data_IF_501169114595
#
_entry.id   IF_501169114595
#
_cell.length_a   1.000
_cell.length_b   1.000
_cell.length_c   1.000
_cell.angle_alpha   90.00
_cell.angle_beta   90.00
_cell.angle_gamma   90.00
#
_symmetry.space_group_name_H-M   'P 1'
#
loop_
_entity.id
_entity.type
_entity.pdbx_description
1 polymer ?
#
# COMPACT_ATOMS: atom_id res chain seq x y z
N UNK A 1 18.86 -40.42 -35.03
CA UNK A 1 17.88 -40.30 -34.98
C UNK A 1 17.88 -39.74 -33.24
N UNK A 2 18.41 -39.76 -32.62
CA UNK A 2 18.43 -39.14 -30.91
C UNK A 2 18.63 -37.45 -31.25
N UNK A 3 19.69 -37.30 -31.93
CA UNK A 3 20.20 -36.19 -32.65
C UNK A 3 19.09 -34.64 -32.79
N UNK A 4 18.29 -35.65 -33.90
CA UNK A 4 17.16 -35.27 -34.64
C UNK A 4 16.01 -34.57 -34.05
N UNK A 5 15.46 -35.25 -32.81
CA UNK A 5 14.69 -35.97 -32.22
C UNK A 5 15.00 -34.58 -30.45
N UNK A 6 15.95 -34.65 -30.65
CA UNK A 6 16.58 -33.33 -29.98
C UNK A 6 16.26 -32.03 -30.56
N UNK A 7 16.32 -31.57 -31.63
CA UNK A 7 16.57 -31.06 -32.53
C UNK A 7 15.19 -29.99 -32.29
N UNK A 8 13.97 -31.58 -32.93
CA UNK A 8 12.81 -30.91 -33.04
C UNK A 8 12.16 -31.04 -31.81
N UNK A 9 12.39 -31.27 -30.68
CA UNK A 9 11.87 -30.69 -29.40
C UNK A 9 12.19 -29.75 -29.30
N UNK A 10 13.71 -29.14 -29.59
CA UNK A 10 14.33 -27.67 -29.18
C UNK A 10 13.43 -26.94 -30.04
N UNK A 11 12.82 -27.08 -31.25
CA UNK A 11 12.52 -26.39 -31.98
C UNK A 11 11.02 -25.57 -31.73
N UNK A 12 10.94 -26.78 -31.45
CA UNK A 12 8.42 -26.81 -30.68
C UNK A 12 8.75 -25.82 -29.33
N UNK A 13 9.79 -25.84 -28.75
CA UNK A 13 9.72 -25.49 -27.01
C UNK A 13 9.96 -23.75 -27.90
N UNK A 14 11.35 -23.54 -28.49
CA UNK A 14 11.21 -22.17 -29.18
C UNK A 14 10.63 -21.65 -30.10
N UNK A 15 9.46 -22.52 -30.80
CA UNK A 15 8.02 -21.66 -31.84
C UNK A 15 6.84 -20.99 -30.59
N UNK A 16 6.78 -22.54 -29.63
CA UNK A 16 5.96 -22.10 -28.48
C UNK A 16 6.32 -20.64 -27.76
N UNK A 17 7.75 -20.75 -27.32
CA UNK A 17 8.31 -18.90 -26.67
C UNK A 17 8.05 -18.22 -27.94
N UNK A 18 8.21 -17.78 -28.83
CA UNK A 18 7.73 -17.13 -29.52
C UNK A 18 6.48 -16.54 -29.81
N UNK A 19 5.81 -17.95 -30.06
CA UNK A 19 3.56 -17.55 -30.15
C UNK A 19 3.48 -17.09 -28.25
N UNK A 20 3.75 -17.74 -27.66
CA UNK A 20 3.35 -17.56 -26.41
C UNK A 20 4.69 -17.03 -25.53
N UNK A 21 5.04 -15.69 -25.77
CA UNK A 21 5.69 -14.95 -24.76
C UNK A 21 5.45 -15.44 -22.99
N UNK A 22 6.33 -15.42 -22.33
CA UNK A 22 6.00 -15.94 -21.48
C UNK A 22 5.70 -14.71 -20.80
N UNK A 23 4.85 -15.39 -19.79
CA UNK A 23 3.99 -14.00 -18.57
C UNK A 23 4.68 -13.53 -17.88
N UNK A 24 5.73 -12.99 -18.62
CA UNK A 24 6.17 -11.75 -17.25
C UNK A 24 5.64 -10.91 -16.71
N UNK A 25 5.00 -10.80 -15.40
CA UNK A 25 4.11 -9.98 -14.85
C UNK A 25 4.77 -9.07 -14.96
N UNK A 26 3.21 -7.93 -15.97
CA UNK A 26 3.59 -7.01 -16.43
C UNK A 26 4.04 -5.85 -14.83
N UNK A 27 5.40 -5.64 -14.62
CA UNK A 27 5.53 -4.03 -14.01
C UNK A 27 4.20 -3.51 -13.75
N UNK A 28 4.16 -2.66 -12.55
CA UNK A 28 2.94 -1.84 -12.13
C UNK A 28 3.70 -0.24 -12.72
N UNK A 29 2.92 0.54 -13.31
CA UNK A 29 3.03 1.69 -14.08
C UNK A 29 2.44 2.83 -13.18
N UNK A 30 3.05 2.68 -12.00
CA UNK A 30 3.13 3.69 -10.86
C UNK A 30 2.97 5.19 -10.87
N UNK A 31 3.63 5.84 -12.38
CA UNK A 31 3.93 6.59 -12.86
C UNK A 31 2.63 6.91 -13.37
N UNK A 32 1.87 6.07 -13.71
CA UNK A 32 0.27 6.92 -14.40
C UNK A 32 -0.94 6.51 -13.19
N UNK A 33 -0.31 6.16 -11.96
CA UNK A 33 -1.46 6.20 -10.88
C UNK A 33 -1.74 7.66 -10.63
N UNK A 34 -3.06 7.53 -10.16
CA UNK A 34 -3.63 8.93 -9.16
C UNK A 34 -2.62 9.30 -8.36
N UNK A 35 -1.97 8.21 -7.64
CA UNK A 35 -0.71 8.97 -6.57
C UNK A 35 -0.05 9.54 -6.92
N UNK A 36 0.70 9.25 -7.95
CA UNK A 36 2.06 10.09 -8.87
C UNK A 36 1.31 11.33 -8.78
N UNK A 37 -0.10 11.14 -9.45
CA UNK A 37 -0.03 12.82 -10.26
C UNK A 37 -0.49 13.54 -8.62
N UNK A 38 -1.35 12.76 -7.53
CA UNK A 38 -1.43 14.01 -6.08
C UNK A 38 -0.35 14.14 -5.42
N UNK A 39 0.92 13.22 -5.56
CA UNK A 39 2.26 14.05 -5.08
C UNK A 39 2.52 14.87 -5.68
N UNK A 40 2.61 14.84 -7.45
CA UNK A 40 3.74 15.28 -7.60
C UNK A 40 2.60 17.50 -7.97
N UNK A 41 1.75 17.47 -7.92
CA UNK A 41 0.71 18.42 -7.36
C UNK A 41 0.88 19.19 -6.41
N UNK A 42 0.74 18.15 -5.07
CA UNK A 42 1.12 18.24 -3.54
C UNK A 42 2.55 19.19 -3.59
N UNK A 43 3.77 18.53 -4.15
CA UNK A 43 4.90 19.20 -4.71
C UNK A 43 4.71 20.64 -5.11
N UNK A 44 4.72 20.62 -6.53
CA UNK A 44 4.15 21.75 -6.94
C UNK A 44 3.86 22.85 -6.07
N UNK A 45 2.04 22.63 -4.99
CA UNK A 45 1.72 23.47 -4.68
C UNK A 45 2.86 24.03 -2.85
N UNK A 46 3.46 23.22 -2.53
CA UNK A 46 4.50 23.69 -1.47
C UNK A 46 5.29 24.82 -2.53
N UNK A 47 6.22 24.05 -3.45
CA UNK A 47 7.06 24.82 -3.74
C UNK A 47 6.71 26.16 -3.80
N UNK A 48 5.37 26.53 -4.31
CA UNK A 48 5.21 27.77 -5.04
C UNK A 48 4.56 28.51 -3.65
N UNK A 49 4.22 27.76 -2.42
CA UNK A 49 4.03 28.40 -0.84
C UNK A 49 5.28 29.05 -0.27
N UNK A 50 6.63 27.96 -0.66
CA UNK A 50 7.75 28.57 0.10
C UNK A 50 8.43 29.72 -0.97
N UNK A 51 8.01 30.32 -1.92
CA UNK A 51 8.03 31.57 -2.66
C UNK A 51 7.34 32.10 -2.64
N UNK A 52 6.06 32.45 -1.49
CA UNK A 52 5.09 33.17 -1.07
C UNK A 52 4.71 32.82 0.03
N UNK A 53 5.17 33.10 1.37
CA UNK A 53 5.81 32.60 2.45
C UNK A 53 4.58 33.17 3.23
N UNK A 54 4.22 34.61 3.19
CA UNK A 54 3.05 35.09 3.63
C UNK A 54 2.02 34.69 3.70
N UNK A 55 1.49 33.59 2.93
CA UNK A 55 -0.12 33.10 2.56
C UNK A 55 0.29 31.80 3.45
N UNK A 56 1.25 31.50 3.48
CA UNK A 56 1.19 29.43 3.78
C UNK A 56 0.63 30.10 5.47
N UNK A 57 -0.32 28.89 5.98
CA UNK A 57 -0.16 28.25 7.11
C UNK A 57 0.85 27.64 7.73
N UNK A 58 1.94 27.27 7.11
CA UNK A 58 3.03 26.46 7.61
C UNK A 58 4.60 27.47 7.83
N UNK A 59 4.94 26.86 8.91
CA UNK A 59 6.24 27.16 9.10
C UNK A 59 7.31 27.40 7.93
N UNK A 60 8.62 27.56 7.34
CA UNK A 60 9.19 26.99 6.37
C UNK A 60 10.08 25.73 6.61
N UNK A 61 10.53 25.54 7.92
CA UNK A 61 10.67 24.61 8.58
C UNK A 61 9.77 23.04 8.10
N UNK A 62 8.63 23.26 8.51
CA UNK A 62 6.98 22.52 7.56
C UNK A 62 7.07 22.26 7.04
N UNK A 63 7.42 23.31 5.49
CA UNK A 63 7.48 23.44 4.59
C UNK A 63 8.60 22.27 3.72
N UNK A 64 9.79 22.68 4.78
CA UNK A 64 10.71 21.74 3.96
C UNK A 64 10.59 20.29 4.50
N UNK A 65 10.13 20.03 5.63
CA UNK A 65 9.55 18.69 6.10
C UNK A 65 8.97 17.85 5.34
N UNK A 66 7.51 18.19 4.59
CA UNK A 66 6.68 17.89 4.18
C UNK A 66 7.38 17.84 2.32
N UNK A 67 7.90 18.70 1.78
CA UNK A 67 8.47 18.93 0.69
C UNK A 67 9.62 17.40 0.54
N UNK A 68 10.25 17.04 1.73
CA UNK A 68 11.18 15.92 1.80
C UNK A 68 10.37 14.78 1.86
N UNK A 69 9.06 14.57 2.49
CA UNK A 69 8.53 13.32 2.67
C UNK A 69 7.92 13.17 1.22
N UNK A 70 7.13 13.99 0.55
CA UNK A 70 6.23 14.10 -1.07
C UNK A 70 7.48 13.64 -2.28
N UNK A 71 8.95 14.30 -2.20
CA UNK A 71 10.20 13.74 -2.49
C UNK A 71 10.53 12.36 -2.67
N UNK A 72 10.50 11.91 -1.55
CA UNK A 72 10.84 10.40 -1.07
C UNK A 72 9.45 9.62 -2.26
N UNK A 73 8.23 9.97 -1.25
CA UNK A 73 7.28 9.43 -1.79
C UNK A 73 7.23 9.22 -3.69
N UNK A 74 7.49 10.29 -4.53
CA UNK A 74 7.32 10.53 -5.48
C UNK A 74 8.72 9.23 -6.11
N UNK A 75 10.05 9.55 -5.40
CA UNK A 75 10.96 8.80 -5.83
C UNK A 75 10.70 7.12 -5.63
N UNK A 76 9.64 6.31 -4.80
CA UNK A 76 9.68 5.53 -4.92
C UNK A 76 8.52 5.36 -5.82
N UNK A 77 7.23 5.61 -5.65
CA UNK A 77 6.62 5.46 -7.02
C UNK A 77 7.23 5.50 -8.68
N UNK A 78 8.20 6.45 -8.51
CA UNK A 78 9.17 6.09 -10.25
C UNK A 78 10.25 5.10 -9.90
N UNK A 79 10.68 4.37 -9.40
CA UNK A 79 11.34 3.40 -9.50
C UNK A 79 10.92 2.04 -8.57
N UNK A 80 9.78 2.05 -8.31
CA UNK A 80 9.62 0.53 -7.43
C UNK A 80 9.01 -0.28 -8.73
N UNK A 81 9.51 -1.44 -8.52
CA UNK A 81 8.77 -2.32 -9.34
C UNK A 81 7.33 -3.75 -9.01
N UNK A 82 6.77 -3.25 -7.54
CA UNK A 82 5.98 -4.09 -7.39
C UNK A 82 5.11 -3.34 -6.96
N UNK A 83 3.42 -3.28 -6.86
CA UNK A 83 2.70 -2.64 -6.37
C UNK A 83 2.88 -2.62 -4.61
N UNK A 84 2.23 -2.20 -3.53
CA UNK A 84 2.12 -1.78 -2.20
C UNK A 84 1.88 -3.22 -1.47
N UNK A 85 2.25 -3.72 -0.90
CA UNK A 85 1.51 -5.09 -0.21
C UNK A 85 2.20 -4.71 1.43
N UNK A 86 1.17 -5.07 2.27
CA UNK A 86 0.95 -5.24 3.58
C UNK A 86 1.53 -6.43 4.20
N UNK A 87 1.82 -6.61 5.12
CA UNK A 87 2.33 -7.84 6.05
C UNK A 87 2.43 -7.34 7.61
N UNK A 88 1.28 -8.46 8.20
CA UNK A 88 1.05 -8.49 9.65
C UNK A 88 1.97 -9.50 10.26
N UNK A 89 2.19 -8.40 11.21
CA UNK A 89 3.19 -9.24 12.21
C UNK A 89 2.47 -8.72 13.62
N UNK A 90 1.27 -8.32 14.05
CA UNK A 90 0.33 -7.68 14.94
C UNK A 90 0.13 -8.66 15.84
N UNK A 91 0.08 -10.06 15.91
CA UNK A 91 -0.39 -11.51 16.58
C UNK A 91 -1.85 -11.29 15.95
N UNK A 92 -2.59 -10.55 15.11
CA UNK A 92 -3.80 -10.89 15.28
C UNK A 92 -4.65 -11.11 13.74
N UNK A 93 -5.59 -10.50 13.36
CA UNK A 93 -5.94 -10.62 11.71
C UNK A 93 -5.69 -8.84 11.80
N UNK A 94 -5.51 -8.39 10.72
CA UNK A 94 -5.29 -7.13 10.17
C UNK A 94 -6.55 -7.14 8.94
N UNK A 95 -7.20 -5.69 9.31
CA UNK A 95 -7.89 -5.16 8.06
C UNK A 95 -6.89 -4.60 7.22
N UNK A 96 -7.35 -4.61 6.17
CA UNK A 96 -6.28 -4.31 4.59
C UNK A 96 -7.10 -3.89 3.87
N UNK A 97 -7.12 -2.01 3.24
CA UNK A 97 -7.95 -1.76 2.05
C UNK A 97 -6.97 -2.46 0.77
N UNK A 98 -6.86 -2.33 -0.44
CA UNK A 98 -6.72 -3.06 -1.34
C UNK A 98 -7.70 -3.34 -2.54
N UNK A 99 -7.13 -3.35 -3.92
CA UNK A 99 -7.54 -3.54 -5.18
C UNK A 99 -7.20 -4.71 -6.27
N UNK A 100 -7.44 -5.03 -7.09
CA UNK A 100 -6.74 -5.53 -8.27
C UNK A 100 -6.33 -4.76 -9.26
N UNK A 101 -4.91 -4.38 -9.75
CA UNK A 101 -4.82 -3.22 -10.51
C UNK A 101 -5.30 -3.21 -11.35
N UNK A 102 -6.24 -4.19 -12.23
CA UNK A 102 -7.27 -4.12 -13.72
C UNK A 102 -8.80 -3.60 -12.89
N UNK A 103 -8.63 -3.16 -11.61
CA UNK A 103 -10.37 -2.83 -11.67
C UNK A 103 -10.32 -1.91 -10.04
N UNK A 104 -9.46 -0.79 -10.79
CA UNK A 104 -9.11 0.47 -10.00
C UNK A 104 -10.92 1.25 -9.99
N UNK A 105 -11.07 1.40 -10.75
CA UNK A 105 -12.45 1.76 -10.92
C UNK A 105 -13.59 1.30 -10.26
N UNK A 106 -13.42 -0.09 -9.20
CA UNK A 106 -14.48 -0.81 -8.34
C UNK A 106 -13.72 -0.26 -6.79
N UNK A 107 -13.22 0.87 -6.71
CA UNK A 107 -12.60 1.26 -5.07
C UNK A 107 -11.81 0.22 -4.21
N UNK A 108 -11.80 1.33 -3.10
CA UNK A 108 -10.66 0.35 -2.22
C UNK A 108 -11.62 -0.81 -1.27
N UNK A 109 -11.74 -2.21 -1.32
CA UNK A 109 -12.26 -2.93 -0.80
C UNK A 109 -11.59 -3.75 0.65
N UNK A 110 -11.86 -3.56 1.81
CA UNK A 110 -11.69 -4.42 2.97
C UNK A 110 -11.58 -5.43 2.72
N UNK A 111 -10.44 -6.02 3.17
CA UNK A 111 -10.05 -7.24 3.36
C UNK A 111 -9.29 -7.71 4.83
N UNK A 112 -9.45 -8.80 4.88
CA UNK A 112 -8.29 -9.46 6.38
C UNK A 112 -7.30 -10.10 6.08
N UNK A 113 -6.27 -9.79 6.41
CA UNK A 113 -4.95 -10.17 6.58
C UNK A 113 -4.28 -10.72 8.01
N UNK A 114 -4.52 -12.32 7.91
CA UNK A 114 -4.11 -13.08 8.89
C UNK A 114 -2.86 -13.02 9.74
N UNK A 115 -2.65 -13.22 10.77
CA UNK A 115 -0.96 -12.82 11.53
C UNK A 115 0.50 -13.73 10.62
N UNK A 116 1.29 -13.21 10.26
CA UNK A 116 2.25 -13.41 9.95
C UNK A 116 2.32 -13.61 8.33
N UNK A 117 1.33 -12.44 7.73
CA UNK A 117 1.29 -13.57 6.37
C UNK A 117 1.64 -11.57 5.48
N UNK A 118 1.53 -11.92 4.23
CA UNK A 118 1.91 -10.79 3.12
C UNK A 118 0.85 -10.90 2.05
N UNK A 119 0.87 -9.33 1.92
CA UNK A 119 -0.45 -9.78 0.62
C UNK A 119 0.32 -10.07 -0.91
N UNK A 120 -0.03 -10.47 -1.45
CA UNK A 120 0.05 -11.12 -3.20
C UNK A 120 0.91 -9.79 -4.01
N UNK A 121 2.02 -9.73 -4.47
CA UNK A 121 2.28 -8.89 -5.48
C UNK A 121 2.09 -8.54 -6.94
N UNK A 122 0.84 -9.37 -6.87
CA UNK A 122 0.14 -8.46 -8.28
C UNK A 122 -1.30 -8.10 -7.44
N UNK A 123 -1.29 -7.94 -6.15
CA UNK A 123 -2.19 -6.70 -5.52
C UNK A 123 -1.73 -5.88 -5.19
N UNK A 124 -2.74 -4.70 -5.26
CA UNK A 124 -2.27 -3.80 -4.44
C UNK A 124 -3.19 -3.47 -3.10
N UNK A 125 -1.53 -3.34 -2.09
CA UNK A 125 -2.23 -2.97 -0.76
C UNK A 125 -2.46 -1.58 -0.66
N UNK A 126 -3.71 -0.74 -0.81
CA UNK A 126 -4.09 0.93 -0.21
C UNK A 126 -3.46 1.20 1.16
N UNK A 127 -3.70 0.44 2.05
CA UNK A 127 -3.52 0.64 3.32
C UNK A 127 -4.02 -0.46 4.38
N UNK A 128 -4.17 -0.06 5.60
CA UNK A 128 -4.21 -0.64 6.72
C UNK A 128 -5.31 -0.11 7.26
N UNK A 129 -6.45 -0.53 7.41
CA UNK A 129 -7.73 -0.15 8.44
C UNK A 129 -7.29 -0.02 9.82
N UNK A 130 -7.69 0.70 10.71
CA UNK A 130 -7.49 0.85 11.82
C UNK A 130 -9.00 1.01 12.81
N UNK A 131 -9.80 -0.03 13.53
CA UNK A 131 -10.61 0.01 14.34
C UNK A 131 -10.73 1.08 15.39
N UNK A 132 -11.83 1.20 15.92
CA UNK A 132 -11.84 1.84 17.09
C UNK A 132 -10.97 1.40 18.40
N UNK A 133 -10.23 1.99 19.16
CA UNK A 133 -9.35 1.05 20.45
C UNK A 133 -8.18 0.94 19.97
N UNK A 134 -7.98 0.78 18.74
CA UNK A 134 -6.56 0.68 18.50
C UNK A 134 -5.92 1.74 18.93
N UNK A 135 -4.25 1.37 19.50
CA UNK A 135 -3.25 2.79 19.70
C UNK A 135 -2.19 2.69 19.41
N UNK A 136 -2.32 3.59 19.00
CA UNK A 136 -0.74 4.22 18.00
C UNK A 136 0.36 5.22 18.90
N UNK A 137 1.12 5.43 18.29
CA UNK A 137 2.37 5.94 18.84
C UNK A 137 1.98 7.61 19.09
N UNK A 138 1.85 8.41 20.37
CA UNK A 138 1.74 9.50 20.74
C UNK A 138 0.05 9.69 20.88
N UNK A 139 -0.98 8.52 20.66
CA UNK A 139 -2.11 7.99 21.27
C UNK A 139 -2.54 6.48 21.66
N UNK A 140 -2.08 6.89 23.21
CA UNK A 140 -1.87 5.30 23.97
C UNK A 140 -3.45 5.02 24.66
N UNK A 141 -4.47 5.78 24.86
CA UNK A 141 -5.63 5.72 24.72
C UNK A 141 -6.59 5.43 24.03
N UNK A 142 -5.81 5.30 22.96
CA UNK A 142 -6.62 4.43 21.33
C UNK A 142 -7.28 5.09 20.69
N UNK A 143 -8.11 5.10 19.56
CA UNK A 143 -8.86 5.67 18.39
C UNK A 143 -10.28 5.49 19.15
N UNK A 144 -10.83 7.00 19.13
CA UNK A 144 -12.61 7.31 19.28
C UNK A 144 -13.02 6.75 18.14
N UNK A 145 -12.32 6.82 17.32
CA UNK A 145 -12.69 6.92 15.54
C UNK A 145 -12.11 5.86 14.75
N UNK A 146 -12.68 5.22 13.71
CA UNK A 146 -11.85 4.71 13.17
C UNK A 146 -11.09 5.35 11.88
N UNK A 147 -10.36 4.70 11.77
CA UNK A 147 -9.14 5.22 10.75
C UNK A 147 -8.34 4.30 9.54
N UNK A 148 -7.90 5.24 8.53
CA UNK A 148 -7.40 4.16 7.51
C UNK A 148 -5.71 4.60 7.17
N UNK A 149 -4.69 4.47 7.11
CA UNK A 149 -3.24 4.17 7.25
C UNK A 149 -3.03 4.00 5.58
N UNK A 150 -3.08 5.47 5.12
CA UNK A 150 -2.90 5.26 3.22
C UNK A 150 -1.30 4.74 2.95
N UNK A 151 -0.52 3.70 2.27
CA UNK A 151 0.37 3.22 2.02
C UNK A 151 1.25 3.71 0.32
N UNK A 152 2.33 4.22 0.33
CA UNK A 152 2.80 4.93 -0.34
C UNK A 152 2.81 3.38 -1.74
N UNK A 153 2.42 3.62 -2.79
CA UNK A 153 2.66 2.35 -3.66
C UNK A 153 3.97 1.80 -3.97
N UNK A 154 4.38 0.83 -3.80
CA UNK A 154 5.98 0.02 -4.58
C UNK A 154 6.43 -0.22 -3.04
N UNK A 155 5.55 0.50 -1.89
CA UNK A 155 6.74 0.33 -0.55
C UNK A 155 5.85 -1.54 0.46
N UNK A 156 6.84 -2.20 1.08
CA UNK A 156 5.98 -3.13 1.97
C UNK A 156 5.71 -3.03 3.06
N UNK A 157 4.45 -2.23 3.89
CA UNK A 157 4.02 -1.79 5.00
C UNK A 157 4.38 -3.21 5.90
N UNK A 158 4.90 -3.38 6.86
CA UNK A 158 4.63 -4.02 8.14
C UNK A 158 4.54 -3.46 9.28
N UNK A 159 3.01 -4.19 9.77
CA UNK A 159 2.37 -4.07 10.81
C UNK A 159 2.88 -4.69 11.75
N UNK A 160 3.40 -4.18 13.05
CA UNK A 160 3.44 -4.79 14.32
C UNK A 160 2.85 -4.22 15.46
N UNK A 161 2.76 -5.09 16.44
CA UNK A 161 2.03 -4.64 17.76
C UNK A 161 3.23 -4.57 18.81
N UNK A 162 3.65 -3.76 19.42
CA UNK A 162 4.39 -2.97 20.97
C UNK A 162 3.42 -4.04 21.80
N UNK A 163 4.49 -5.82 22.28
CA UNK A 163 3.93 -6.62 23.19
C UNK A 163 3.89 -5.98 24.68
N UNK A 164 4.47 -5.01 24.89
CA UNK A 164 4.55 -4.54 26.59
C UNK A 164 3.02 -3.37 26.50
N UNK A 165 2.95 -2.27 25.09
CA UNK A 165 2.37 -1.18 25.75
C UNK A 165 0.72 -1.59 24.19
N UNK A 166 1.01 -2.80 23.23
CA UNK A 166 -0.30 -2.86 22.47
C UNK A 166 -0.56 -1.99 21.74
N UNK A 167 0.63 -0.95 21.34
CA UNK A 167 0.58 0.13 20.47
C UNK A 167 0.95 -0.51 18.75
N UNK A 168 -0.05 -0.49 17.89
CA UNK A 168 0.36 -0.28 16.88
C UNK A 168 1.30 0.23 15.75
N UNK A 169 2.74 0.00 15.47
CA UNK A 169 3.93 0.50 14.94
C UNK A 169 3.71 -0.03 13.42
N UNK A 170 4.50 0.97 12.69
CA UNK A 170 4.46 0.58 11.05
C UNK A 170 5.92 0.96 10.51
N UNK A 171 6.53 0.22 9.97
CA UNK A 171 7.66 -0.02 9.36
C UNK A 171 8.13 1.63 8.66
N UNK A 172 7.50 2.29 7.99
CA UNK A 172 6.86 2.89 6.83
C UNK A 172 6.35 4.21 7.19
N UNK A 173 7.10 5.41 6.88
CA UNK A 173 5.72 6.51 6.95
C UNK A 173 4.43 6.62 6.13
N UNK A 174 3.18 6.54 6.28
CA UNK A 174 2.24 6.92 5.74
C UNK A 174 2.26 7.18 5.16
N UNK A 175 1.47 7.08 3.51
CA UNK A 175 1.03 8.47 2.62
C UNK A 175 0.56 9.25 2.79
N UNK A 176 -0.88 9.07 3.94
CA UNK A 176 -1.92 9.80 4.17
C UNK A 176 -2.20 9.14 5.76
N UNK A 177 -3.45 9.85 6.07
CA UNK A 177 -3.87 9.37 7.73
C UNK A 177 -5.45 9.90 7.15
N UNK A 178 -6.17 8.72 6.66
CA UNK A 178 -7.75 9.01 6.59
C UNK A 178 -8.77 8.65 7.29
N UNK A 179 -9.33 9.78 7.74
CA UNK A 179 -10.46 9.72 8.69
C UNK A 179 -12.07 9.44 8.19
N UNK A 180 -12.68 8.78 9.08
CA UNK A 180 -14.34 8.40 8.63
C UNK A 180 -15.37 9.76 7.78
N UNK A 181 -15.39 8.85 6.88
CA UNK A 181 -15.88 10.45 6.30
C UNK A 181 -15.19 10.41 4.73
N UNK A 182 -14.14 9.96 4.41
CA UNK A 182 -12.98 10.04 3.14
C UNK A 182 -13.99 9.71 1.99
N UNK A 183 -14.14 10.56 0.86
CA UNK A 183 -15.20 9.72 0.07
C UNK A 183 -15.06 8.54 -1.09
N UNK A 184 -13.64 7.82 -0.81
CA UNK A 184 -13.54 6.68 -1.30
C UNK A 184 -13.11 5.48 -0.64
N UNK A 185 -13.31 5.83 0.65
CA UNK A 185 -12.74 4.43 1.45
C UNK A 185 -14.21 4.38 2.50
N UNK A 186 -14.73 3.11 2.05
CA UNK A 186 -15.44 2.81 2.85
C UNK A 186 -14.79 2.41 4.67
N UNK A 187 -15.45 3.35 5.87
CA UNK A 187 -15.30 2.64 7.02
C UNK A 187 -15.88 2.42 7.56
N UNK A 188 -16.11 1.06 7.77
CA UNK A 188 -17.02 0.23 9.03
C UNK A 188 -16.93 0.64 10.18
N UNK A 189 -17.41 0.81 11.13
CA UNK A 189 -17.40 1.04 12.44
C UNK A 189 -16.96 -0.59 13.17
N UNK A 190 -15.69 -1.49 12.57
CA UNK A 190 -15.58 -2.39 13.28
C UNK A 190 -14.61 -2.28 14.59
N UNK A 191 -15.01 -3.63 15.56
CA UNK A 191 -13.88 -3.23 16.70
C UNK A 191 -12.78 -4.17 16.39
N UNK A 192 -11.55 -4.76 16.95
CA UNK A 192 -10.88 -5.43 17.44
C UNK A 192 -11.35 -6.73 17.02
N UNK A 193 -12.34 -7.34 17.56
CA UNK A 193 -12.94 -8.41 17.50
C UNK A 193 -13.82 -8.70 16.63
N UNK A 194 -14.71 -7.69 15.64
CA UNK A 194 -15.23 -8.22 14.93
C UNK A 194 -14.17 -8.59 13.33
N UNK A 195 -12.80 -8.43 13.78
CA UNK A 195 -11.97 -8.67 12.19
C UNK A 195 -11.29 -9.74 12.87
N UNK A 196 -11.16 -10.24 14.33
CA UNK A 196 -10.71 -11.11 14.62
C UNK A 196 -11.55 -12.26 14.21
N UNK A 197 -12.69 -11.97 14.57
CA UNK A 197 -13.63 -13.07 13.96
C UNK A 197 -13.83 -13.85 12.77
N UNK A 198 -13.30 -12.85 11.46
CA UNK A 198 -13.09 -12.90 10.14
C UNK A 198 -12.15 -13.96 9.92
N UNK A 199 -12.52 -14.50 8.69
CA UNK A 199 -11.78 -15.74 7.98
C UNK A 199 -10.60 -14.48 6.99
N UNK A 200 -9.54 -15.03 7.54
CA UNK A 200 -8.83 -14.22 5.87
C UNK A 200 -8.80 -14.13 5.04
N UNK A 201 -8.83 -13.21 3.79
CA UNK A 201 -9.27 -13.25 2.61
C UNK A 201 -8.78 -12.78 2.05
N UNK A 202 -7.81 -11.45 2.30
CA UNK A 202 -6.56 -11.13 1.36
C UNK A 202 -5.93 -12.09 0.89
N UNK A 203 -5.92 -11.76 -0.71
CA UNK A 203 -4.54 -12.50 -1.49
C UNK A 203 -3.36 -12.55 -0.76
N UNK A 204 -2.41 -13.63 -0.54
CA UNK A 204 -1.31 -13.21 -0.19
C UNK A 204 -0.61 -14.27 -1.26
N UNK A 205 1.11 -13.86 -0.93
CA UNK A 205 2.12 -14.32 -1.67
C UNK A 205 2.29 -15.86 -0.67
N UNK A 206 2.37 -17.25 -1.75
CA UNK A 206 2.41 -18.46 -1.54
C UNK A 206 3.14 -19.09 -0.90
#
# INVERSE_FOLDING_TARGET
MKLLRIALVSLVLLVNLVIAPPSWASKPNLTQSTDYTEVTQAIDNLVKLKETPADSQYTPEQIERKLGDLKLQKYILETARNWAQCRNETGKTLAVYGHKPKKIAQGNTLYFLGNGQVTDDDWDCDGVYLPVGTKLPGDIEGLTEPLAIKVVDGTQLVATTNPETGVVEFNVTPANVLKAGAIDWLMPNLTQADIDAKVPDAPIED
#
